data_IF_446595076420
#
_entry.id   IF_446595076420
#
_cell.length_a   1.000
_cell.length_b   1.000
_cell.length_c   1.000
_cell.angle_alpha   90.00
_cell.angle_beta   90.00
_cell.angle_gamma   90.00
#
_symmetry.space_group_name_H-M   'P 1'
#
loop_
_entity.id
_entity.type
_entity.pdbx_description
1 polymer ?
#
# COMPACT_ATOMS: atom_id res chain seq x y z
N UNK A 1 -20.43 -13.55 -6.58
CA UNK A 1 -19.06 -13.73 -7.80
C UNK A 1 -18.52 -12.58 -8.52
N UNK A 2 -17.87 -12.23 -8.21
CA UNK A 2 -17.10 -10.71 -8.51
C UNK A 2 -16.97 -10.32 -9.40
N UNK A 3 -17.46 -9.47 -10.01
CA UNK A 3 -17.61 -8.65 -11.67
C UNK A 3 -16.46 -9.13 -11.73
N UNK A 4 -15.89 -9.88 -13.22
CA UNK A 4 -14.58 -9.55 -14.40
C UNK A 4 -14.09 -8.41 -14.35
N UNK A 5 -14.72 -6.95 -14.52
CA UNK A 5 -14.22 -5.95 -15.04
C UNK A 5 -13.61 -5.28 -13.68
N UNK A 6 -14.46 -5.26 -12.45
CA UNK A 6 -13.78 -5.03 -10.95
C UNK A 6 -12.68 -5.58 -10.80
N UNK A 7 -12.79 -6.95 -10.88
CA UNK A 7 -11.34 -7.68 -10.56
C UNK A 7 -10.17 -6.98 -11.17
N UNK A 8 -10.17 -7.14 -12.94
CA UNK A 8 -9.28 -6.64 -13.66
C UNK A 8 -9.03 -4.67 -13.12
N UNK A 9 -9.83 -4.26 -12.54
CA UNK A 9 -9.47 -2.42 -12.27
C UNK A 9 -8.86 -3.06 -11.25
N UNK A 10 -8.77 -4.00 -10.06
CA UNK A 10 -8.20 -4.08 -8.64
C UNK A 10 -6.73 -4.68 -9.48
N UNK A 11 -6.33 -5.57 -10.18
CA UNK A 11 -5.07 -5.81 -10.89
C UNK A 11 -4.36 -5.02 -10.99
N UNK A 12 -4.93 -3.74 -12.13
CA UNK A 12 -4.77 -2.86 -12.32
C UNK A 12 -3.80 -1.81 -11.29
N UNK A 13 -5.02 -1.58 -10.30
CA UNK A 13 -4.43 -0.60 -9.24
C UNK A 13 -3.02 -1.37 -8.81
N UNK A 14 -3.26 -2.40 -8.67
CA UNK A 14 -2.40 -3.10 -8.27
C UNK A 14 -1.26 -3.13 -8.86
N UNK A 15 -0.82 -3.46 -10.01
CA UNK A 15 -0.10 -3.52 -10.69
C UNK A 15 1.00 -2.14 -10.66
N UNK A 16 0.15 -1.17 -10.86
CA UNK A 16 0.64 0.82 -10.60
C UNK A 16 1.06 0.70 -9.19
N UNK A 17 0.56 0.43 -8.29
CA UNK A 17 1.44 0.54 -6.92
C UNK A 17 2.66 -0.60 -6.93
N UNK A 18 3.04 -1.23 -7.11
CA UNK A 18 4.05 -2.39 -7.73
C UNK A 18 4.93 -1.44 -8.00
N UNK A 19 4.69 -1.01 -9.50
CA UNK A 19 5.75 -0.23 -10.23
C UNK A 19 6.01 0.88 -9.23
N UNK A 20 5.38 1.94 -8.53
CA UNK A 20 5.84 2.67 -7.75
C UNK A 20 6.89 2.38 -6.68
N UNK A 21 6.50 1.07 -6.11
CA UNK A 21 7.30 0.51 -5.10
C UNK A 21 8.80 -0.02 -5.38
N UNK A 22 8.41 -0.67 -6.81
CA UNK A 22 10.26 -1.07 -7.23
C UNK A 22 10.28 0.13 -8.02
N UNK A 23 10.24 1.57 -8.09
CA UNK A 23 11.11 2.69 -8.54
C UNK A 23 11.27 3.51 -7.41
N UNK A 24 11.55 2.95 -5.44
CA UNK A 24 11.36 3.67 -4.57
C UNK A 24 10.23 5.08 -4.32
N UNK A 25 9.65 4.85 -5.35
CA UNK A 25 7.90 5.78 -5.40
C UNK A 25 7.36 5.51 -4.38
N UNK A 26 7.43 5.21 -2.93
CA UNK A 26 6.18 4.34 -2.07
C UNK A 26 5.89 5.14 -1.49
N UNK A 27 4.38 4.79 -1.57
CA UNK A 27 3.77 6.06 -1.04
C UNK A 27 2.87 5.89 0.54
N UNK A 28 3.63 6.40 0.99
CA UNK A 28 3.19 6.20 2.76
C UNK A 28 2.24 6.92 3.43
N UNK A 29 1.56 5.92 4.61
CA UNK A 29 0.61 5.93 4.96
C UNK A 29 0.97 7.50 6.17
N UNK A 30 0.30 8.56 5.94
CA UNK A 30 0.55 9.94 6.79
C UNK A 30 0.54 9.60 8.41
N UNK A 31 -0.31 8.80 8.50
CA UNK A 31 -0.76 8.54 10.07
C UNK A 31 0.26 7.66 10.83
N UNK A 32 0.71 6.64 10.02
CA UNK A 32 1.72 5.69 10.36
C UNK A 32 2.98 5.56 9.50
N UNK A 33 3.76 7.02 9.51
CA UNK A 33 5.14 6.90 8.48
C UNK A 33 6.20 6.01 8.24
N UNK A 34 5.93 4.97 8.90
CA UNK A 34 6.88 3.93 9.13
C UNK A 34 6.24 2.90 8.31
N UNK A 35 5.01 3.08 7.43
CA UNK A 35 4.56 1.97 6.39
C UNK A 35 4.10 2.33 5.42
N UNK A 36 4.43 1.44 4.08
CA UNK A 36 3.61 2.32 2.94
C UNK A 36 2.80 1.19 2.32
N UNK A 37 2.07 1.68 1.50
CA UNK A 37 1.27 1.01 0.59
C UNK A 37 1.92 -0.28 -0.10
N UNK A 38 1.27 -1.54 0.00
CA UNK A 38 1.75 -2.52 -1.17
C UNK A 38 0.75 -2.68 -2.15
N UNK A 39 -0.78 -2.39 -1.71
CA UNK A 39 -1.76 -3.14 -2.74
C UNK A 39 -3.27 -2.86 -2.51
N UNK A 40 -4.14 -3.32 -3.27
CA UNK A 40 -5.63 -2.95 -2.83
C UNK A 40 -6.19 -4.41 -2.51
N UNK A 41 -7.16 -4.46 -1.79
CA UNK A 41 -7.97 -5.41 -1.75
C UNK A 41 -9.64 -4.89 -1.65
N UNK A 42 -10.58 -5.51 -2.20
CA UNK A 42 -11.74 -5.72 -1.83
C UNK A 42 -12.37 -6.94 -0.51
N UNK A 43 -12.79 -5.26 0.34
CA UNK A 43 -13.57 -6.57 1.56
C UNK A 43 -15.11 -6.55 1.17
N UNK A 44 -15.62 -7.47 0.81
CA UNK A 44 -17.12 -7.69 0.59
C UNK A 44 -17.75 -7.57 1.89
N UNK A 45 -17.53 -7.78 2.55
CA UNK A 45 -18.50 -7.82 4.21
C UNK A 45 -18.50 -6.22 4.37
N UNK A 46 -17.24 -5.21 4.55
CA UNK A 46 -17.91 -4.03 4.33
C UNK A 46 -18.25 -3.23 2.97
N UNK A 47 -18.02 -3.36 1.86
CA UNK A 47 -18.45 -2.73 0.92
C UNK A 47 -17.28 -1.84 0.31
N UNK A 48 -16.15 -2.02 0.52
CA UNK A 48 -15.38 -1.48 0.65
C UNK A 48 -13.24 -1.84 -0.07
N UNK A 49 -13.14 -1.15 -0.59
CA UNK A 49 -11.29 -1.40 -0.94
C UNK A 49 -11.06 -0.64 -0.06
N UNK A 50 -10.34 -1.80 0.70
CA UNK A 50 -9.04 -1.14 1.72
C UNK A 50 -7.77 -1.79 1.25
N UNK A 51 -6.89 -0.72 2.00
CA UNK A 51 -4.96 -0.93 1.49
C UNK A 51 -4.31 -2.03 2.27
N UNK A 52 -3.27 -2.10 1.70
CA UNK A 52 -2.51 -3.58 2.47
C UNK A 52 -1.01 -2.20 2.44
N UNK A 53 -0.62 -2.61 3.69
CA UNK A 53 1.21 -1.97 3.93
C UNK A 53 2.07 -3.38 4.13
N UNK A 54 3.28 -2.56 4.33
CA UNK A 54 4.36 -2.95 4.85
C UNK A 54 5.25 -2.38 5.42
N UNK A 55 5.98 -2.55 6.19
CA UNK A 55 7.13 -1.18 7.25
C UNK A 55 8.19 -1.32 6.13
N UNK A 56 8.49 -0.52 5.96
CA UNK A 56 9.77 0.66 5.79
C UNK A 56 10.48 0.44 6.99
N UNK A 57 11.54 -0.49 6.86
CA UNK A 57 12.69 -0.47 8.37
C UNK A 57 13.76 0.58 8.29
N UNK A 58 14.09 1.29 7.28
CA UNK A 58 15.06 2.21 6.45
C UNK A 58 14.02 3.77 7.26
N UNK A 59 12.93 3.53 6.91
CA UNK A 59 11.96 4.83 7.09
C UNK A 59 11.98 5.20 8.85
N UNK A 60 11.85 3.57 9.59
CA UNK A 60 11.69 3.24 10.88
C UNK A 60 12.66 3.96 11.97
N UNK A 61 14.39 3.57 11.12
CA UNK A 61 15.63 3.74 11.44
C UNK A 61 15.94 5.10 11.27
N UNK A 62 15.01 6.12 10.02
CA UNK A 62 15.60 7.12 9.95
C UNK A 62 15.00 8.33 11.54
N UNK A 63 13.52 7.66 11.58
CA UNK A 63 13.05 8.76 12.13
C UNK A 63 13.61 8.68 13.73
N UNK A 64 14.17 7.06 14.16
CA UNK A 64 14.26 7.10 15.18
C UNK A 64 15.84 7.73 15.49
N UNK A 65 16.60 7.38 14.59
CA UNK A 65 17.68 8.03 14.61
C UNK A 65 18.08 10.25 14.83
N UNK A 66 16.87 10.63 14.53
CA UNK A 66 16.94 11.96 14.91
C UNK A 66 16.31 12.09 16.41
N UNK A 67 16.45 11.35 17.27
CA UNK A 67 15.61 10.84 18.81
C UNK A 67 17.30 11.12 19.36
N UNK A 68 18.11 10.88 19.30
CA UNK A 68 19.54 10.49 19.60
C UNK A 68 20.76 11.74 19.61
#
# INVERSE_FOLDING_TARGET
MANPAFNSLIEGINSQIQALNKNSLKVYDAENPEYFITGIEYNQEDDKLIFKTDEDLEELKRMHSEDE
#
